data_IF_861000576412
#
_entry.id   IF_861000576412
#
_cell.length_a   1.000
_cell.length_b   1.000
_cell.length_c   1.000
_cell.angle_alpha   90.00
_cell.angle_beta   90.00
_cell.angle_gamma   90.00
#
_symmetry.space_group_name_H-M   'P 1'
#
loop_
_entity.id
_entity.type
_entity.pdbx_description
1 polymer ?
#
# COMPACT_ATOMS: atom_id res chain seq x y z
N UNK A 1 -3.31 -3.29 -4.09
CA UNK A 1 -2.19 -3.77 -2.98
C UNK A 1 -2.20 -4.17 -2.11
N UNK A 2 -1.17 -5.48 -1.77
CA UNK A 2 -0.93 -6.78 -0.57
C UNK A 2 -1.12 -6.25 0.48
N UNK A 3 -1.36 -4.83 1.04
CA UNK A 3 -1.37 -4.40 2.41
C UNK A 3 -0.29 -3.65 2.72
N UNK A 4 0.15 -2.86 3.33
CA UNK A 4 1.53 -2.53 4.35
C UNK A 4 1.80 -2.77 5.52
N UNK A 5 2.82 -3.08 5.95
CA UNK A 5 3.35 -3.63 7.52
C UNK A 5 3.28 -3.28 8.50
N UNK A 6 2.39 -4.26 9.22
CA UNK A 6 1.87 -3.81 10.84
C UNK A 6 3.20 -2.65 11.42
N UNK A 7 2.40 -1.47 12.29
CA UNK A 7 3.22 -1.03 13.00
C UNK A 7 3.08 -1.28 14.38
N UNK A 8 4.14 -1.29 14.95
CA UNK A 8 3.94 -1.66 16.76
C UNK A 8 4.86 -0.32 17.32
N UNK A 9 3.80 0.08 18.21
CA UNK A 9 4.00 1.20 19.45
C UNK A 9 5.35 0.49 20.35
N UNK A 10 5.87 1.51 20.94
CA UNK A 10 7.05 0.64 21.92
C UNK A 10 6.58 0.39 23.40
N UNK A 11 5.00 0.18 23.54
CA UNK A 11 4.29 -0.68 24.71
C UNK A 11 4.15 -1.66 23.76
N UNK A 12 4.17 -2.32 22.67
CA UNK A 12 3.52 -3.23 22.07
C UNK A 12 2.00 -3.48 21.24
N UNK A 13 1.38 -2.13 21.50
CA UNK A 13 0.52 -1.47 20.91
C UNK A 13 0.69 -1.67 19.04
N UNK A 14 -0.41 -2.63 18.46
CA UNK A 14 -0.07 -2.93 17.23
C UNK A 14 -1.21 -1.82 16.57
N UNK A 15 -1.19 -1.32 14.99
CA UNK A 15 -1.27 -1.34 14.61
C UNK A 15 -1.77 -1.57 12.99
N UNK A 16 -2.35 -1.14 12.42
CA UNK A 16 -2.54 -2.05 11.00
C UNK A 16 -3.61 -0.60 10.17
N UNK A 17 -3.96 -0.86 8.86
CA UNK A 17 -5.07 -0.40 8.46
C UNK A 17 -5.41 -1.90 7.32
N UNK A 18 -7.19 -1.92 7.39
CA UNK A 18 -7.50 -2.76 6.31
C UNK A 18 -8.09 -2.16 5.22
N UNK A 19 -8.66 -2.77 3.87
CA UNK A 19 -8.63 -3.01 2.57
C UNK A 19 -10.08 -2.85 2.86
N UNK A 20 -10.93 -2.51 1.39
CA UNK A 20 -11.85 -2.82 1.44
C UNK A 20 -12.94 -4.03 2.25
N UNK A 21 -13.97 -4.47 2.22
CA UNK A 21 -14.78 -5.90 2.02
C UNK A 21 -16.37 -5.40 1.53
N UNK A 22 -17.26 -6.79 1.45
CA UNK A 22 -18.51 -6.03 0.84
C UNK A 22 -18.90 -4.78 1.31
N UNK A 23 -19.16 -4.48 0.46
CA UNK A 23 -20.02 -2.89 0.64
C UNK A 23 -21.43 -3.58 1.48
N UNK A 24 -21.46 -2.61 2.90
CA UNK A 24 -22.44 -2.72 3.62
C UNK A 24 -22.22 -3.38 4.88
N UNK A 25 -21.24 -4.10 4.99
CA UNK A 25 -21.09 -5.30 5.67
C UNK A 25 -20.70 -4.74 7.13
N UNK A 26 -19.41 -3.45 6.92
CA UNK A 26 -19.27 -3.08 8.23
C UNK A 26 -20.45 -2.78 9.31
N UNK A 27 -19.83 -3.21 10.84
CA UNK A 27 -19.91 -3.14 11.49
C UNK A 27 -19.53 -2.50 13.20
N UNK A 28 -18.62 -2.42 12.24
CA UNK A 28 -17.29 -1.29 13.72
C UNK A 28 -16.62 -2.29 14.46
N UNK A 29 -16.90 -3.68 14.66
CA UNK A 29 -16.40 -4.69 15.39
C UNK A 29 -15.95 -5.92 14.90
N UNK A 30 -16.29 -6.69 13.66
CA UNK A 30 -15.97 -8.08 13.45
C UNK A 30 -15.20 -7.41 11.92
N UNK A 31 -16.34 -6.49 10.78
CA UNK A 31 -16.35 -5.98 9.68
C UNK A 31 -16.14 -4.60 10.12
N UNK A 32 -14.47 -4.41 9.96
CA UNK A 32 -13.79 -3.21 9.59
C UNK A 32 -12.86 -3.01 9.07
N UNK A 33 -13.60 -2.93 7.81
CA UNK A 33 -13.08 -2.62 6.55
C UNK A 33 -12.85 -0.84 6.07
N UNK A 34 -11.80 -0.27 5.69
CA UNK A 34 -11.48 1.09 5.09
C UNK A 34 -11.07 1.59 6.39
N UNK A 35 -10.44 0.75 7.46
CA UNK A 35 -10.46 1.28 8.87
C UNK A 35 -8.72 1.26 9.20
N UNK A 36 -7.93 2.23 10.12
CA UNK A 36 -6.99 2.10 11.00
C UNK A 36 -7.70 1.61 12.37
N UNK A 37 -6.67 0.40 12.87
CA UNK A 37 -7.30 -0.46 13.29
C UNK A 37 -6.14 -0.26 14.63
N UNK A 38 -6.24 -0.30 16.02
CA UNK A 38 -5.53 -0.22 17.37
C UNK A 38 -5.91 -1.48 18.24
N UNK A 39 -4.77 -2.60 18.29
CA UNK A 39 -4.98 -3.83 18.50
C UNK A 39 -3.93 -3.88 19.65
N UNK A 40 -4.20 -4.82 21.21
CA UNK A 40 -3.11 -5.10 22.14
C UNK A 40 -2.07 -5.79 21.73
N UNK A 41 -1.08 -5.94 22.54
CA UNK A 41 -0.11 -7.06 21.98
C UNK A 41 -0.26 -8.55 21.84
N UNK A 42 -1.21 -9.02 22.22
CA UNK A 42 -1.53 -10.36 22.23
C UNK A 42 -2.79 -10.60 20.59
N UNK A 43 -3.06 -9.44 20.78
CA UNK A 43 -4.23 -9.54 19.18
C UNK A 43 -5.21 -10.18 19.79
N UNK A 44 -5.73 -10.04 20.77
CA UNK A 44 -7.38 -10.42 21.23
C UNK A 44 -8.21 -9.03 21.65
N UNK A 45 -7.43 -8.34 22.06
CA UNK A 45 -7.98 -7.35 22.24
C UNK A 45 -8.41 -5.81 20.96
N UNK A 46 -9.34 -5.60 20.30
CA UNK A 46 -9.84 -4.51 19.82
C UNK A 46 -9.64 -3.21 21.11
N UNK A 47 -8.74 -2.51 20.67
CA UNK A 47 -8.36 -1.43 21.56
C UNK A 47 -8.55 0.40 21.00
N UNK A 48 -8.64 0.73 19.68
CA UNK A 48 -9.37 1.48 19.29
C UNK A 48 -9.40 1.51 17.42
N UNK A 49 -10.20 1.86 16.82
CA UNK A 49 -10.63 2.27 15.47
C UNK A 49 -10.65 3.58 14.85
N UNK A 50 -10.52 3.98 13.84
CA UNK A 50 -10.48 5.38 12.68
C UNK A 50 -11.06 4.70 11.64
N UNK A 51 -12.25 5.02 10.95
CA UNK A 51 -13.21 4.22 9.98
C UNK A 51 -13.38 6.01 9.11
N UNK A 52 -13.32 6.18 7.79
CA UNK A 52 -13.10 7.50 7.45
C UNK A 52 -14.88 7.33 7.21
N UNK A 53 -16.01 8.50 7.45
CA UNK A 53 -17.28 8.50 7.15
C UNK A 53 -17.65 8.04 5.52
N UNK A 54 -17.25 7.98 5.00
CA UNK A 54 -17.35 7.34 3.26
C UNK A 54 -16.96 6.27 2.82
N UNK A 55 -16.51 5.24 4.67
CA UNK A 55 -16.14 4.21 4.24
C UNK A 55 -17.06 3.21 2.74
N UNK A 56 -18.35 3.46 3.38
CA UNK A 56 -19.38 2.81 2.18
C UNK A 56 -18.95 3.06 0.74
N UNK A 57 -19.05 4.31 0.40
CA UNK A 57 -18.04 4.54 -0.93
C UNK A 57 -16.85 4.19 -1.35
N UNK A 58 -15.88 3.99 -0.22
CA UNK A 58 -14.35 3.25 -0.24
C UNK A 58 -14.56 2.08 -0.66
N UNK A 59 -15.35 1.11 -0.08
CA UNK A 59 -15.73 -0.13 -0.78
C UNK A 59 -16.61 -0.66 -1.46
N UNK A 60 -16.96 0.60 -1.93
CA UNK A 60 -17.84 0.47 -3.27
C UNK A 60 -16.67 0.43 -4.96
N UNK A 61 -15.96 1.45 -4.73
CA UNK A 61 -15.03 2.07 -5.98
C UNK A 61 -13.42 1.05 -5.17
N UNK A 62 -13.22 0.04 -4.78
CA UNK A 62 -11.96 -0.19 -4.60
C UNK A 62 -10.88 0.61 -3.90
N UNK A 63 -11.72 1.80 -3.29
CA UNK A 63 -10.72 3.03 -2.72
C UNK A 63 -9.71 2.57 -1.16
N UNK A 64 -8.90 1.51 -1.37
CA UNK A 64 -8.71 1.44 0.12
C UNK A 64 -7.72 1.96 0.79
N UNK A 65 -8.15 2.40 2.10
CA UNK A 65 -7.11 2.87 3.05
C UNK A 65 -6.44 2.16 3.66
N UNK A 66 -6.51 0.72 3.20
CA UNK A 66 -5.54 -0.27 3.44
C UNK A 66 -4.39 -0.49 2.52
N UNK A 67 -4.24 0.56 1.26
CA UNK A 67 -3.37 0.95 0.46
C UNK A 67 -2.31 1.40 0.92
N UNK A 68 -1.81 2.37 2.69
CA UNK A 68 -1.18 2.95 2.53
C UNK A 68 -0.33 2.63 3.81
N UNK A 69 -1.13 1.76 4.65
CA UNK A 69 -1.03 1.60 6.15
C UNK A 69 -0.72 2.71 6.94
N UNK A 70 0.04 2.22 8.29
CA UNK A 70 0.20 2.98 9.26
C UNK A 70 0.97 3.87 9.65
N UNK A 71 1.46 4.74 9.38
CA UNK A 71 2.94 5.50 10.29
C UNK A 71 2.83 6.36 11.51
N UNK A 72 3.33 5.25 12.92
CA UNK A 72 3.73 5.50 13.88
C UNK A 72 4.36 6.53 13.72
N UNK A 73 4.17 8.23 14.01
CA UNK A 73 5.36 9.34 14.43
C UNK A 73 5.81 8.74 16.13
N UNK A 74 6.71 9.37 15.98
CA UNK A 74 7.77 9.61 16.97
C UNK A 74 6.93 10.71 17.81
N UNK A 75 7.24 10.63 19.14
CA UNK A 75 6.58 11.41 19.96
C UNK A 75 6.78 12.89 19.76
N UNK A 76 5.67 13.84 19.60
CA UNK A 76 5.78 15.14 18.60
C UNK A 76 5.99 16.18 20.28
N UNK A 77 5.90 17.13 20.50
CA UNK A 77 5.82 18.32 21.57
C UNK A 77 4.24 18.28 21.52
N UNK A 78 4.14 19.07 22.33
CA UNK A 78 2.34 19.62 22.66
C UNK A 78 1.27 18.64 23.12
N UNK A 79 0.53 18.44 22.99
CA UNK A 79 -0.69 18.28 23.89
C UNK A 79 -1.10 16.76 23.52
N UNK A 80 -0.76 16.19 21.93
CA UNK A 80 -0.88 15.03 21.51
C UNK A 80 0.48 14.27 20.85
N UNK A 81 0.78 13.97 22.10
CA UNK A 81 2.27 13.47 21.60
C UNK A 81 2.52 12.11 20.61
N UNK A 82 1.34 11.24 20.69
CA UNK A 82 1.30 10.27 20.14
C UNK A 82 0.66 9.93 19.03
N UNK A 83 1.03 10.49 17.96
CA UNK A 83 0.23 10.84 16.27
C UNK A 83 0.57 9.60 15.18
N UNK A 84 -0.48 9.17 14.37
CA UNK A 84 -0.45 8.41 13.63
C UNK A 84 -0.12 9.34 11.86
N UNK A 85 -0.01 8.74 10.99
CA UNK A 85 -0.42 9.50 9.74
C UNK A 85 -0.67 7.90 8.60
N UNK A 86 -2.24 8.16 8.00
CA UNK A 86 -2.31 7.23 7.31
C UNK A 86 -3.26 7.81 5.96
N UNK A 87 -2.96 7.10 4.84
CA UNK A 87 -3.31 7.71 3.67
C UNK A 87 -3.88 6.26 2.40
N UNK A 88 -4.78 6.30 1.69
CA UNK A 88 -4.92 5.23 0.73
C UNK A 88 -5.05 5.81 -0.69
N UNK A 89 -5.86 4.54 -1.32
CA UNK A 89 -5.88 5.02 -2.69
C UNK A 89 -7.46 6.42 -2.94
N UNK A 90 -8.13 6.56 -2.33
CA UNK A 90 -8.83 7.64 -2.10
C UNK A 90 -8.19 8.91 -2.38
N UNK A 91 -7.25 9.19 -1.76
CA UNK A 91 -6.30 10.00 -1.90
C UNK A 91 -6.33 11.31 -0.51
N UNK A 92 -7.22 11.26 0.58
CA UNK A 92 -6.69 11.79 1.52
C UNK A 92 -5.68 11.04 2.62
N UNK A 93 -5.10 11.81 3.27
CA UNK A 93 -4.00 11.94 4.27
C UNK A 93 -4.91 11.98 5.34
N UNK A 94 -4.72 11.28 6.71
CA UNK A 94 -5.03 11.51 7.82
C UNK A 94 -4.06 12.01 8.68
N UNK A 95 -4.60 12.75 9.34
CA UNK A 95 -3.58 12.70 11.34
C UNK A 95 -4.22 11.76 12.28
N UNK A 96 -3.36 11.17 12.84
CA UNK A 96 -4.58 10.58 13.67
C UNK A 96 -3.75 10.92 15.45
N UNK A 97 -4.72 10.73 16.51
CA UNK A 97 -3.87 10.61 17.73
C UNK A 97 -4.28 9.21 18.05
N UNK A 98 -3.28 9.02 18.46
CA UNK A 98 -2.74 7.20 18.59
C UNK A 98 -3.74 6.69 19.77
N UNK A 99 -4.15 7.71 20.89
CA UNK A 99 -4.53 7.97 22.52
C UNK A 99 -6.43 7.46 21.64
N UNK A 100 -6.71 8.07 21.35
CA UNK A 100 -8.02 8.10 20.69
C UNK A 100 -8.14 8.07 19.24
N UNK A 101 -8.32 7.17 18.42
CA UNK A 101 -8.31 7.03 17.15
C UNK A 101 -9.55 8.03 16.26
N UNK A 102 -10.72 8.52 16.87
CA UNK A 102 -11.77 8.83 16.71
C UNK A 102 -13.31 7.88 15.94
N UNK A 103 -13.23 6.74 16.00
CA UNK A 103 -13.88 5.70 16.01
C UNK A 103 -14.45 6.00 14.43
N UNK A 104 -15.68 5.89 14.04
CA UNK A 104 -16.49 5.87 12.65
C UNK A 104 -17.71 6.70 13.06
N UNK A 105 -17.79 7.93 12.43
CA UNK A 105 -18.63 8.83 12.46
C UNK A 105 -19.72 8.78 11.02
N UNK A 106 -20.92 8.05 11.24
CA UNK A 106 -21.40 8.02 10.28
C UNK A 106 -22.38 9.18 8.85
N UNK A 107 -21.85 9.49 8.44
CA UNK A 107 -22.23 11.04 7.39
C UNK A 107 -21.25 12.05 7.73
N UNK A 108 -20.31 11.68 8.82
CA UNK A 108 -18.84 12.69 9.21
C UNK A 108 -19.71 14.04 10.43
N UNK A 109 -18.68 14.89 10.74
CA UNK A 109 -17.08 14.35 10.15
C UNK A 109 -15.96 13.50 10.52
N UNK A 110 -14.91 13.24 10.01
CA UNK A 110 -14.53 12.58 10.47
C UNK A 110 -13.64 13.11 12.03
N UNK A 111 -13.91 12.42 12.81
CA UNK A 111 -12.92 12.98 14.16
C UNK A 111 -11.48 12.84 14.07
N UNK A 112 -10.83 13.32 12.97
CA UNK A 112 -9.17 13.02 12.93
C UNK A 112 -9.05 15.00 13.41
N UNK A 113 -7.30 15.01 13.32
CA UNK A 113 -6.78 15.70 13.73
C UNK A 113 -6.71 17.09 12.93
N UNK A 114 -6.50 16.56 11.45
CA UNK A 114 -6.49 16.83 10.49
C UNK A 114 -6.43 15.82 9.08
N UNK A 115 -7.00 16.38 7.79
CA UNK A 115 -6.91 15.78 6.69
C UNK A 115 -6.20 16.36 5.49
N UNK A 116 -5.31 15.95 4.67
CA UNK A 116 -5.42 16.87 3.28
C UNK A 116 -5.08 15.94 2.19
N UNK A 117 -5.61 16.55 1.41
CA UNK A 117 -5.38 15.89 -0.43
C UNK A 117 -4.32 15.82 -1.02
N UNK A 118 -4.11 14.34 -0.87
CA UNK A 118 -2.39 13.82 -1.49
C UNK A 118 -2.46 13.23 -3.03
N UNK A 119 -3.92 13.33 -3.55
CA UNK A 119 -4.33 12.22 -4.82
C UNK A 119 -4.15 10.99 -4.65
N UNK A 120 -4.55 10.10 -5.53
CA UNK A 120 -4.56 8.90 -5.41
C UNK A 120 -3.23 8.07 -5.11
N UNK A 121 -3.37 7.03 -3.98
CA UNK A 121 -2.18 6.43 -3.51
C UNK A 121 -1.79 5.20 -3.03
N UNK A 122 -1.53 4.73 -3.91
CA UNK A 122 -0.75 3.11 -3.54
C UNK A 122 0.59 3.54 -3.45
N UNK A 123 0.65 4.31 -2.09
CA UNK A 123 1.70 4.24 -1.63
C UNK A 123 1.92 4.34 -0.04
N UNK A 124 3.13 4.74 0.54
CA UNK A 124 3.10 5.08 2.27
C UNK A 124 3.46 5.73 2.76
N UNK A 125 2.93 6.34 3.57
CA UNK A 125 4.06 7.51 4.20
C UNK A 125 5.23 7.44 5.06
N UNK A 126 6.23 8.00 4.73
CA UNK A 126 7.79 8.15 5.58
C UNK A 126 7.57 9.23 6.37
N UNK A 127 8.73 9.11 7.36
CA UNK A 127 9.03 10.27 7.87
C UNK A 127 10.61 10.62 8.26
N UNK A 128 10.42 11.62 8.68
CA UNK A 128 11.75 12.38 9.29
C UNK A 128 11.76 13.52 10.39
N UNK A 129 12.50 13.86 11.57
CA UNK A 129 12.73 14.81 12.22
C UNK A 129 13.87 15.62 11.73
N UNK A 130 12.90 17.27 11.25
CA UNK A 130 13.32 18.03 10.97
C UNK A 130 14.96 18.70 11.65
N UNK A 131 15.21 20.04 11.47
CA UNK A 131 16.26 20.13 12.21
C UNK A 131 15.86 20.87 14.00
N UNK A 132 14.68 21.70 13.52
CA UNK A 132 13.99 22.06 14.22
C UNK A 132 13.27 21.22 15.52
N UNK A 133 13.80 19.92 15.44
CA UNK A 133 13.33 19.00 16.16
C UNK A 133 11.61 18.24 16.07
N UNK A 134 11.51 19.01 15.07
CA UNK A 134 9.73 18.84 15.02
C UNK A 134 9.62 17.63 13.42
N UNK A 135 8.57 16.57 13.98
CA UNK A 135 8.17 15.51 12.62
C UNK A 135 7.77 15.77 11.57
N UNK A 136 8.38 15.48 10.53
CA UNK A 136 7.47 16.28 8.67
C UNK A 136 7.24 14.39 8.32
N UNK A 137 6.05 14.44 7.68
CA UNK A 137 5.33 13.37 6.95
C UNK A 137 5.55 13.60 5.71
N UNK A 138 6.34 12.53 4.92
CA UNK A 138 6.39 12.27 3.42
C UNK A 138 4.90 11.77 3.01
N UNK A 139 4.38 12.75 2.15
CA UNK A 139 3.89 11.59 1.39
C UNK A 139 4.14 11.63 0.14
N UNK A 140 3.21 10.45 -0.97
CA UNK A 140 3.77 10.54 -2.33
C UNK A 140 1.62 9.93 -2.94
N UNK A 141 1.46 10.83 -3.42
CA UNK A 141 0.19 11.01 -4.66
C UNK A 141 0.33 11.77 -5.88
N UNK A 142 -0.78 10.66 -6.34
CA UNK A 142 -0.51 11.23 -7.92
C UNK A 142 -1.99 10.45 -9.15
N UNK A 143 -1.67 10.54 -10.00
CA UNK A 143 -2.75 9.91 -10.93
C UNK A 143 -1.33 8.68 -11.54
N UNK A 144 -2.37 8.46 -13.15
CA UNK A 144 -2.07 6.60 -13.46
C UNK A 144 -0.47 7.29 -14.26
N UNK A 145 0.32 8.14 -14.02
CA UNK A 145 1.14 8.69 -15.32
C UNK A 145 2.33 9.64 -14.36
N UNK A 146 2.02 9.87 -13.12
CA UNK A 146 2.76 10.93 -12.46
C UNK A 146 2.35 10.52 -10.59
N UNK A 147 4.08 10.62 -10.14
CA UNK A 147 3.60 11.04 -9.01
C UNK A 147 4.22 12.18 -8.13
N UNK A 148 3.75 12.51 -7.11
CA UNK A 148 4.07 13.84 -6.50
C UNK A 148 4.54 13.29 -5.04
N UNK A 149 5.99 13.87 -4.67
CA UNK A 149 6.22 13.84 -2.68
C UNK A 149 6.02 15.55 -2.50
N UNK A 150 5.42 15.01 -0.97
CA UNK A 150 5.09 16.55 -0.40
C UNK A 150 5.65 16.44 1.07
N UNK A 151 5.88 17.36 1.36
CA UNK A 151 6.48 16.92 2.92
C UNK A 151 5.56 18.21 3.37
N UNK A 152 5.09 17.36 4.83
CA UNK A 152 4.60 17.88 5.71
C UNK A 152 4.72 18.22 7.01
N UNK A 153 4.96 19.35 7.90
CA UNK A 153 5.28 19.21 8.74
C UNK A 153 4.27 19.38 9.97
N UNK A 154 4.45 18.89 11.26
CA UNK A 154 3.73 18.56 12.03
C UNK A 154 3.43 19.84 12.97
N UNK A 155 2.47 20.84 12.51
CA UNK A 155 2.18 21.46 13.77
C UNK A 155 1.76 20.86 14.89
N UNK A 156 2.18 21.56 16.02
CA UNK A 156 1.61 21.09 17.22
C UNK A 156 1.04 21.95 18.54
N UNK A 157 0.79 23.10 17.60
CA UNK A 157 0.39 24.82 18.09
C UNK A 157 -0.29 25.99 17.56
N UNK A 158 -1.33 26.42 17.60
CA UNK A 158 -2.29 26.19 18.52
C UNK A 158 -2.93 25.03 18.75
N UNK A 159 -3.18 24.48 17.42
CA UNK A 159 -3.82 22.74 16.74
C UNK A 159 -2.73 22.52 16.33
N UNK A 160 -3.09 21.03 16.37
CA UNK A 160 -1.99 19.97 15.91
C UNK A 160 -2.63 19.81 14.57
N UNK A 161 -2.01 20.06 13.55
CA UNK A 161 -2.41 19.88 11.75
C UNK A 161 -1.26 19.31 11.31
N UNK A 162 -1.12 18.99 9.84
CA UNK A 162 -0.28 19.16 8.87
C UNK A 162 -0.09 20.69 8.08
N UNK A 163 1.11 21.33 8.53
CA UNK A 163 1.56 22.15 7.32
C UNK A 163 2.34 21.87 6.43
N UNK A 164 2.49 21.78 4.85
CA UNK A 164 2.77 21.93 4.05
C UNK A 164 3.99 22.48 3.93
N UNK A 165 5.41 22.32 3.91
CA UNK A 165 6.58 22.80 3.92
C UNK A 165 6.58 23.43 2.31
N UNK A 166 6.37 21.78 1.26
CA UNK A 166 6.83 22.12 -0.06
C UNK A 166 6.51 20.97 -0.82
N UNK A 167 6.52 21.06 -1.65
CA UNK A 167 6.12 19.66 -2.80
C UNK A 167 7.63 19.54 -3.77
N UNK A 168 7.85 18.20 -4.35
CA UNK A 168 8.21 18.02 -5.48
C UNK A 168 7.75 18.20 -6.86
N UNK A 169 8.40 18.52 -8.27
CA UNK A 169 7.66 18.53 -9.28
C UNK A 169 7.03 17.25 -9.62
N UNK A 170 6.14 17.25 -10.26
CA UNK A 170 5.57 16.02 -10.44
C UNK A 170 6.74 15.30 -11.84
N UNK A 171 6.55 13.75 -11.26
CA UNK A 171 7.53 13.29 -11.62
C UNK A 171 7.04 11.79 -12.61
N UNK A 172 7.39 11.22 -13.39
CA UNK A 172 7.06 10.03 -14.03
C UNK A 172 6.95 8.57 -12.83
N UNK A 173 5.96 8.07 -12.82
CA UNK A 173 5.40 7.00 -12.41
C UNK A 173 4.21 6.56 -12.88
N UNK A 174 4.32 5.31 -13.62
CA UNK A 174 2.96 4.79 -13.99
C UNK A 174 2.14 3.75 -13.45
N UNK A 175 1.21 3.48 -14.04
CA UNK A 175 0.28 2.45 -12.82
C UNK A 175 -1.19 3.06 -12.63
N UNK A 176 0.23 3.32 -11.17
CA UNK A 176 -1.00 3.83 -10.43
C UNK A 176 -0.33 4.91 -9.45
N UNK A 177 -1.84 5.92 -9.37
CA UNK A 177 -1.07 6.86 -8.36
C UNK A 177 -0.14 7.10 -7.14
N UNK A 178 0.98 7.52 -6.88
CA UNK A 178 1.43 7.82 -5.66
C UNK A 178 3.03 6.33 -6.00
N UNK A 179 3.81 6.65 -5.14
CA UNK A 179 4.75 5.51 -5.05
C UNK A 179 5.13 5.49 -3.41
N UNK A 180 6.14 4.36 -3.41
CA UNK A 180 7.13 4.04 -1.76
C UNK A 180 7.95 5.14 -1.60
N UNK A 181 8.11 5.49 -0.65
CA UNK A 181 9.14 6.59 -0.45
C UNK A 181 10.20 6.36 1.20
N UNK A 182 11.43 6.47 0.84
CA UNK A 182 12.16 6.15 2.09
C UNK A 182 13.10 7.15 2.47
N UNK A 183 13.43 7.70 3.64
CA UNK A 183 14.21 8.99 3.37
C UNK A 183 15.80 8.23 4.67
N UNK A 184 16.35 9.53 4.74
CA UNK A 184 17.79 9.15 5.17
C UNK A 184 18.12 10.60 5.47
N UNK A 185 18.83 10.95 6.14
CA UNK A 185 19.67 12.05 7.30
C UNK A 185 21.03 11.55 8.19
N UNK A 186 21.48 12.94 8.21
CA UNK A 186 22.27 12.92 9.26
C UNK A 186 21.66 12.96 10.66
N UNK A 187 20.48 12.86 11.46
CA UNK A 187 19.66 12.84 12.37
C UNK A 187 19.42 14.33 11.99
N UNK A 188 19.10 15.04 12.84
CA UNK A 188 18.10 16.86 12.51
C UNK A 188 18.90 17.67 11.79
N UNK A 189 20.16 16.90 11.27
CA UNK A 189 21.36 18.55 10.80
C UNK A 189 20.88 18.74 9.52
N UNK A 190 20.52 20.29 9.50
CA UNK A 190 19.93 21.19 8.72
C UNK A 190 20.76 20.47 6.52
N UNK A 191 20.17 20.40 5.88
CA UNK A 191 20.60 19.86 4.66
C UNK A 191 20.99 18.49 4.29
N UNK A 192 20.97 17.77 5.03
CA UNK A 192 21.18 16.37 5.07
C UNK A 192 20.01 15.65 4.64
N UNK A 193 18.84 15.80 5.07
CA UNK A 193 17.44 14.36 4.68
C UNK A 193 17.48 14.90 3.02
N UNK A 194 17.40 13.85 2.69
CA UNK A 194 17.00 12.91 1.50
C UNK A 194 15.99 11.92 1.42
N UNK A 195 14.87 12.16 0.40
CA UNK A 195 13.48 11.86 -0.06
C UNK A 195 13.86 10.68 -1.04
N UNK A 196 14.33 9.63 -0.74
CA UNK A 196 14.10 8.80 -2.51
C UNK A 196 12.38 7.77 -2.31
N UNK A 197 12.61 7.70 -3.67
CA UNK A 197 11.78 7.20 -4.53
C UNK A 197 11.69 6.24 -5.67
N UNK A 198 10.82 5.40 -6.02
CA UNK A 198 11.36 4.90 -7.20
C UNK A 198 10.25 4.90 -7.67
N UNK A 199 10.00 4.80 -9.38
CA UNK A 199 9.16 5.42 -10.06
C UNK A 199 8.21 4.07 -10.55
N UNK A 200 7.14 4.22 -10.50
CA UNK A 200 6.72 2.78 -11.42
C UNK A 200 6.85 3.02 -12.95
N UNK A 201 7.38 1.64 -14.34
CA UNK A 201 6.87 1.15 -15.14
C UNK A 201 5.77 2.69 -15.75
N UNK A 202 6.02 3.35 -15.80
CA UNK A 202 5.46 4.14 -17.50
C UNK A 202 4.71 2.98 -18.62
N UNK A 203 3.57 3.11 -18.90
CA UNK A 203 2.67 2.59 -19.67
C UNK A 203 3.69 2.38 -21.07
N UNK A 204 4.58 3.03 -20.85
CA UNK A 204 4.95 3.56 -23.08
C UNK A 204 6.27 3.12 -22.56
N UNK A 205 7.37 2.59 -23.88
CA UNK A 205 8.59 2.28 -24.27
C UNK A 205 8.53 0.33 -24.21
N UNK A 206 9.63 0.26 -24.61
CA UNK A 206 10.18 -1.44 -25.00
C UNK A 206 10.35 -2.48 -23.66
N UNK A 207 9.30 -3.51 -23.60
CA UNK A 207 9.37 -4.37 -22.51
C UNK A 207 11.04 -5.19 -22.40
N UNK A 208 11.54 -5.36 -21.22
CA UNK A 208 10.47 -4.82 -19.90
C UNK A 208 10.78 -3.12 -19.70
N UNK A 209 9.79 -2.61 -19.17
CA UNK A 209 9.99 -1.05 -18.86
C UNK A 209 10.82 -0.56 -17.48
N UNK A 210 11.30 0.60 -17.54
CA UNK A 210 12.64 0.95 -17.13
C UNK A 210 11.99 1.26 -16.07
N UNK A 211 12.26 1.30 -14.61
CA UNK A 211 12.00 1.79 -13.49
C UNK A 211 13.23 2.80 -13.00
N UNK A 212 12.92 4.25 -12.72
CA UNK A 212 14.02 4.67 -12.33
C UNK A 212 13.94 5.00 -10.56
N UNK A 213 15.17 5.37 -9.83
CA UNK A 213 15.48 5.80 -8.99
C UNK A 213 15.35 7.54 -8.53
N UNK A 214 14.57 8.10 -7.24
CA UNK A 214 14.83 9.94 -7.70
C UNK A 214 15.20 10.03 -6.46
N UNK A 215 15.88 11.04 -5.82
CA UNK A 215 16.15 11.79 -4.81
C UNK A 215 16.25 13.08 -5.07
N UNK A 216 15.42 13.74 -3.67
CA UNK A 216 15.13 14.81 -3.24
C UNK A 216 15.74 15.66 -2.03
N UNK A 217 16.02 16.55 -1.94
CA UNK A 217 16.27 17.35 -0.77
C UNK A 217 14.98 17.50 -0.10
N UNK A 218 14.85 17.38 1.23
CA UNK A 218 13.50 17.69 2.07
C UNK A 218 13.26 19.03 2.04
N UNK A 219 14.31 19.85 1.86
CA UNK A 219 14.34 21.29 2.31
C UNK A 219 13.60 21.89 1.03
N UNK A 220 13.00 22.44 0.83
CA UNK A 220 12.08 22.98 0.03
C UNK A 220 13.00 24.01 -0.02
N UNK A 221 12.97 24.81 -1.45
CA UNK A 221 13.93 26.24 -1.74
C UNK A 221 12.55 26.88 -3.16
N UNK A 222 12.23 27.78 -2.75
CA UNK A 222 10.99 28.65 -3.09
C UNK A 222 9.46 27.73 -3.08
N UNK A 223 9.08 26.86 -1.98
CA UNK A 223 8.25 25.36 -1.87
C UNK A 223 8.21 24.41 -3.02
N UNK A 224 9.86 24.25 -3.33
CA UNK A 224 9.64 23.26 -4.42
C UNK A 224 10.72 22.32 -3.98
N UNK A 225 10.84 20.97 -3.85
CA UNK A 225 12.01 19.83 -3.74
C UNK A 225 12.37 20.23 -4.57
N UNK A 226 13.86 20.44 -4.22
CA UNK A 226 14.74 19.70 -5.26
C UNK A 226 15.53 18.64 -6.08
N UNK A 227 15.27 18.14 -6.85
CA UNK A 227 15.75 16.99 -7.79
C UNK A 227 17.13 16.94 -7.45
N UNK A 228 17.77 16.40 -6.47
CA UNK A 228 18.74 15.44 -6.91
C UNK A 228 20.04 14.82 -7.36
N UNK A 229 18.85 13.68 -7.54
CA UNK A 229 19.36 12.43 -8.40
C UNK A 229 18.66 11.91 -9.35
N UNK A 230 18.56 11.53 -10.17
CA UNK A 230 17.53 10.85 -11.06
C UNK A 230 18.68 9.22 -11.79
N UNK A 231 18.24 8.17 -12.00
CA UNK A 231 18.92 7.19 -12.58
C UNK A 231 18.22 5.82 -13.01
N UNK A 232 18.02 5.34 -14.05
CA UNK A 232 17.41 3.54 -13.87
C UNK A 232 17.98 3.22 -12.94
N UNK A 233 17.17 2.32 -11.98
CA UNK A 233 17.17 1.46 -11.06
C UNK A 233 17.26 0.05 -11.73
N UNK A 234 16.05 -0.19 -12.50
CA UNK A 234 16.19 -1.88 -12.86
C UNK A 234 14.88 -1.38 -14.28
N UNK A 235 14.05 -2.40 -14.27
CA UNK A 235 13.20 -2.88 -15.21
C UNK A 235 12.28 -3.55 -14.68
N UNK A 236 11.03 -3.51 -15.30
CA UNK A 236 9.68 -4.45 -14.60
C UNK A 236 9.19 -4.99 -16.22
N UNK A 237 8.39 -5.90 -16.13
CA UNK A 237 8.23 -6.69 -17.00
C UNK A 237 6.25 -6.49 -17.22
N UNK A 238 5.79 -6.56 -16.47
CA UNK A 238 4.38 -5.82 -16.25
C UNK A 238 3.72 -4.88 -16.32
N UNK A 239 3.69 -4.29 -17.61
CA UNK A 239 3.67 -2.76 -17.40
C UNK A 239 1.89 -2.56 -17.03
N UNK A 240 1.30 -3.76 -17.09
CA UNK A 240 -0.03 -3.88 -16.27
C UNK A 240 -0.25 -3.77 -14.96
N UNK A 241 0.71 -4.74 -14.08
CA UNK A 241 0.40 -5.19 -12.76
C UNK A 241 1.22 -4.10 -12.03
N UNK A 242 0.78 -4.06 -10.63
CA UNK A 242 1.02 -2.86 -9.84
C UNK A 242 2.36 -3.09 -9.07
N UNK A 243 3.38 -2.18 -10.06
CA UNK A 243 4.92 -2.42 -9.20
C UNK A 243 4.81 -2.12 -7.72
N UNK A 244 5.30 -2.74 -7.31
CA UNK A 244 5.65 -2.39 -6.06
C UNK A 244 6.97 -2.21 -5.28
N UNK A 245 8.18 -1.74 -5.71
CA UNK A 245 9.21 -1.30 -5.60
C UNK A 245 9.21 0.09 -4.57
N UNK A 246 10.31 -0.66 -3.57
CA UNK A 246 10.36 -0.12 -2.61
C UNK A 246 12.02 0.32 -2.36
N UNK A 247 12.89 1.48 -2.07
CA UNK A 247 14.18 1.80 -2.40
C UNK A 247 14.21 1.58 -0.67
N UNK A 248 15.21 1.31 -0.05
CA UNK A 248 15.95 1.00 0.89
C UNK A 248 16.93 1.59 0.93
N UNK A 249 17.44 2.38 2.19
CA UNK A 249 18.41 2.80 2.94
C UNK A 249 19.22 2.34 4.08
N UNK A 250 20.34 2.30 4.02
CA UNK A 250 21.34 1.48 4.96
C UNK A 250 22.62 1.60 4.37
N UNK A 251 23.92 2.27 5.66
CA UNK A 251 24.76 2.76 5.41
C UNK A 251 24.97 3.09 4.61
N UNK A 252 24.95 4.00 4.54
CA UNK A 252 25.45 5.23 2.80
C UNK A 252 25.06 4.75 1.45
N UNK A 253 24.21 3.46 1.86
CA UNK A 253 23.59 2.70 0.02
C UNK A 253 22.08 2.90 0.06
N UNK A 254 22.04 3.21 -1.07
CA UNK A 254 20.46 3.05 -1.90
C UNK A 254 20.11 1.79 -2.26
N UNK A 255 19.34 0.85 -2.06
CA UNK A 255 18.83 -0.83 -2.23
C UNK A 255 18.20 -0.44 -3.32
N UNK A 256 17.84 -0.92 -4.59
CA UNK A 256 16.00 -1.24 -5.09
C UNK A 256 16.51 -2.68 -5.80
N UNK A 257 15.53 -3.37 -5.47
CA UNK A 257 14.99 -4.56 -5.52
C UNK A 257 13.97 -4.19 -7.04
N UNK A 258 14.20 -4.72 -8.01
CA UNK A 258 13.41 -4.72 -9.10
C UNK A 258 13.09 -5.96 -9.67
N UNK A 259 12.23 -6.17 -11.01
CA UNK A 259 12.12 -7.65 -11.45
C UNK A 259 13.49 -8.47 -11.46
N UNK A 260 14.02 -9.83 -10.73
CA UNK A 260 15.49 -10.49 -11.24
C UNK A 260 16.73 -9.51 -11.02
N UNK A 261 16.41 -8.29 -10.57
CA UNK A 261 17.47 -7.49 -10.09
C UNK A 261 17.81 -6.68 -9.24
N UNK A 262 18.70 -6.81 -8.53
CA UNK A 262 18.61 -5.80 -7.09
C UNK A 262 20.28 -4.73 -7.85
N UNK A 263 19.31 -3.56 -7.59
CA UNK A 263 20.63 -1.90 -8.59
C UNK A 263 20.92 -1.74 -6.71
N UNK A 264 22.61 -1.41 -6.45
CA UNK A 264 22.90 -0.54 -5.58
C UNK A 264 23.37 0.89 -5.43
N UNK A 265 22.93 1.56 -5.34
CA UNK A 265 23.44 3.17 -5.12
C UNK A 265 24.37 3.40 -3.99
N UNK A 266 25.61 3.77 -4.45
CA UNK A 266 26.70 4.91 -3.29
C UNK A 266 27.18 6.15 -3.28
N UNK A 267 27.00 6.69 -2.53
CA UNK A 267 28.13 8.28 -2.55
C UNK A 267 29.51 7.85 -3.00
N UNK A 268 29.96 8.43 -4.18
CA UNK A 268 30.86 8.70 -4.93
C UNK A 268 31.47 8.24 -5.90
N UNK A 269 31.53 9.32 -7.05
CA UNK A 269 31.59 8.41 -8.80
C UNK A 269 33.11 7.96 -8.55
N UNK A 270 33.34 6.92 -7.96
CA UNK A 270 34.28 5.79 -8.07
C UNK A 270 34.34 4.85 -9.55
N UNK A 271 34.94 3.84 -9.71
CA UNK A 271 34.32 3.32 -10.89
C UNK A 271 33.01 2.37 -11.19
N UNK A 272 32.45 1.98 -11.84
CA UNK A 272 31.36 1.18 -11.71
C UNK A 272 31.90 0.36 -11.36
N UNK A 273 31.59 -0.49 -10.02
CA UNK A 273 32.13 -1.89 -9.56
C UNK A 273 31.00 -2.88 -10.99
N UNK A 274 31.55 -4.02 -11.28
CA UNK A 274 31.11 -4.40 -12.51
C UNK A 274 30.05 -5.46 -11.17
N UNK A 275 29.40 -5.68 -12.40
CA UNK A 275 27.56 -6.10 -11.91
C UNK A 275 28.09 -7.65 -11.38
N UNK A 276 27.93 -7.46 -10.06
CA UNK A 276 27.99 -8.53 -9.23
C UNK A 276 27.52 -9.75 -9.98
N UNK A 277 27.58 -11.20 -10.50
CA UNK A 277 27.49 -11.91 -11.29
C UNK A 277 25.60 -12.47 -10.21
N UNK A 278 24.82 -12.83 -11.08
CA UNK A 278 23.84 -12.80 -11.08
C UNK A 278 23.65 -13.67 -9.41
N UNK A 279 23.02 -13.77 -9.01
CA UNK A 279 22.77 -14.40 -7.49
C UNK A 279 22.15 -15.11 -8.08
N UNK A 280 22.46 -16.99 -7.73
CA UNK A 280 21.44 -17.77 -8.04
C UNK A 280 20.34 -17.36 -7.75
N UNK A 281 19.30 -17.81 -8.81
CA UNK A 281 18.00 -17.86 -7.80
C UNK A 281 17.55 -18.81 -6.95
N UNK A 282 17.10 -18.86 -5.49
CA UNK A 282 16.84 -20.17 -5.07
C UNK A 282 15.98 -20.53 -5.22
N UNK A 283 15.77 -22.27 -5.58
CA UNK A 283 14.74 -22.80 -6.28
C UNK A 283 13.68 -21.81 -5.73
N UNK A 284 12.15 -21.76 -6.32
CA UNK A 284 11.26 -21.71 -5.54
C UNK A 284 10.57 -22.50 -4.57
N UNK A 285 10.47 -22.34 -3.27
CA UNK A 285 9.37 -22.98 -2.54
C UNK A 285 7.86 -22.79 -2.89
N UNK A 286 8.00 -24.05 -3.69
CA UNK A 286 6.86 -24.16 -4.58
C UNK A 286 5.80 -25.30 -3.58
N UNK A 287 6.21 -25.51 -2.33
CA UNK A 287 5.75 -26.80 -1.42
C UNK A 287 4.50 -26.21 -1.28
N UNK A 288 3.71 -25.04 -1.15
CA UNK A 288 2.97 -24.83 -0.81
C UNK A 288 1.70 -24.51 -1.37
N UNK A 289 2.04 -24.22 -2.73
CA UNK A 289 0.98 -23.44 -3.62
C UNK A 289 -0.49 -24.09 -4.13
N UNK A 290 -1.54 -24.03 -3.67
CA UNK A 290 -2.65 -25.07 -4.42
C UNK A 290 -2.39 -25.21 -5.97
N UNK A 291 -2.39 -26.69 -6.41
CA UNK A 291 -2.34 -27.25 -7.39
C UNK A 291 -3.29 -26.63 -8.61
N UNK A 292 -4.28 -26.04 -8.21
CA UNK A 292 -5.40 -25.04 -8.89
C UNK A 292 -5.95 -23.95 -8.73
N UNK A 293 -5.64 -22.79 -9.33
CA UNK A 293 -6.10 -21.76 -9.60
C UNK A 293 -7.22 -21.12 -10.45
N UNK A 294 -8.10 -20.97 -10.30
CA UNK A 294 -9.07 -20.38 -11.47
C UNK A 294 -9.69 -18.38 -11.01
N UNK A 295 -9.76 -17.93 -12.40
CA UNK A 295 -10.10 -16.61 -12.04
C UNK A 295 -11.31 -16.19 -12.72
N UNK A 296 -12.25 -15.85 -12.05
CA UNK A 296 -13.50 -15.41 -13.28
C UNK A 296 -14.76 -14.60 -12.33
N UNK A 297 -15.61 -13.76 -13.11
CA UNK A 297 -16.58 -13.01 -12.99
C UNK A 297 -17.93 -13.96 -12.20
N UNK A 298 -17.89 -14.23 -10.67
CA UNK A 298 -18.60 -14.48 -10.14
C UNK A 298 -20.54 -14.22 -10.75
N UNK A 299 -21.05 -14.95 -11.71
CA UNK A 299 -22.13 -15.01 -11.74
C UNK A 299 -23.67 -15.93 -11.09
N UNK A 300 -23.34 -16.69 -10.67
CA UNK A 300 -24.21 -17.03 -9.02
C UNK A 300 -23.62 -17.79 -8.00
N UNK A 301 -24.05 -17.23 -6.95
CA UNK A 301 -23.52 -17.96 -5.55
C UNK A 301 -25.43 -18.36 -4.98
N UNK A 302 -25.59 -19.83 -4.66
CA UNK A 302 -26.74 -20.52 -4.44
C UNK A 302 -26.15 -21.39 -3.61
N UNK A 303 -26.26 -22.13 -2.93
CA UNK A 303 -25.83 -23.19 -2.31
C UNK A 303 -24.00 -23.47 -2.24
N UNK A 304 -23.39 -24.08 -1.73
CA UNK A 304 -22.29 -24.74 -1.93
C UNK A 304 -21.26 -24.30 -2.77
N UNK A 305 -21.84 -24.36 -3.73
CA UNK A 305 -21.21 -24.38 -5.43
C UNK A 305 -21.65 -23.12 -6.39
N UNK A 306 -20.43 -21.95 -6.11
CA UNK A 306 -19.95 -21.14 -7.02
C UNK A 306 -20.30 -20.92 -8.69
N UNK A 307 -20.38 -20.36 -9.25
CA UNK A 307 -20.18 -20.58 -10.85
C UNK A 307 -19.69 -19.21 -10.99
N UNK A 308 -18.37 -19.36 -11.58
CA UNK A 308 -17.72 -18.34 -12.18
C UNK A 308 -17.61 -18.28 -13.46
N UNK A 309 -17.86 -17.24 -14.67
CA UNK A 309 -16.98 -17.21 -16.07
C UNK A 309 -15.91 -16.73 -15.89
N UNK A 310 -15.18 -17.71 -16.54
CA UNK A 310 -13.37 -17.49 -16.51
C UNK A 310 -13.14 -16.30 -17.79
N UNK A 311 -12.02 -15.74 -17.57
CA UNK A 311 -11.82 -14.95 -18.89
C UNK A 311 -11.68 -15.20 -20.53
N UNK A 312 -11.65 -17.08 -20.60
CA UNK A 312 -12.39 -17.32 -21.68
C UNK A 312 -13.40 -17.62 -22.04
N UNK A 313 -14.05 -16.98 -20.64
CA UNK A 313 -15.59 -17.09 -21.07
C UNK A 313 -16.45 -18.52 -20.39
N UNK A 314 -15.57 -19.80 -20.11
CA UNK A 314 -15.64 -21.00 -19.87
C UNK A 314 -16.69 -20.47 -18.18
N UNK A 315 -17.29 -21.76 -18.13
CA UNK A 315 -17.78 -21.45 -16.85
C UNK A 315 -17.55 -22.73 -16.21
N UNK A 316 -16.70 -22.05 -14.66
CA UNK A 316 -16.03 -22.72 -14.04
C UNK A 316 -17.13 -22.79 -12.69
N UNK A 317 -17.13 -23.97 -11.87
CA UNK A 317 -18.25 -24.60 -10.89
C UNK A 317 -16.85 -24.71 -9.48
N UNK A 318 -17.71 -24.00 -8.52
CA UNK A 318 -16.39 -23.98 -7.58
C UNK A 318 -17.43 -24.41 -6.23
N UNK A 319 -16.73 -25.57 -5.37
CA UNK A 319 -17.53 -25.96 -4.13
C UNK A 319 -16.66 -25.07 -2.72
N UNK A 320 -17.61 -24.26 -2.07
CA UNK A 320 -17.21 -23.01 -1.70
C UNK A 320 -16.81 -23.44 0.03
N UNK A 321 -17.66 -24.57 0.23
CA UNK A 321 -17.95 -25.01 1.94
C UNK A 321 -16.95 -25.49 2.64
N UNK A 322 -15.36 -25.39 1.90
CA UNK A 322 -13.81 -25.66 2.86
C UNK A 322 -13.63 -24.16 3.04
N UNK A 323 -13.41 -23.40 1.94
CA UNK A 323 -12.96 -21.86 2.35
C UNK A 323 -13.93 -21.17 3.34
N UNK A 324 -15.68 -21.42 2.97
CA UNK A 324 -16.65 -21.01 4.08
C UNK A 324 -16.40 -21.28 5.87
N UNK A 325 -15.70 -22.85 6.34
CA UNK A 325 -15.26 -23.61 7.14
C UNK A 325 -14.33 -22.63 7.71
N UNK A 326 -13.15 -22.43 6.78
CA UNK A 326 -12.23 -21.66 7.36
C UNK A 326 -12.37 -20.08 7.49
N UNK A 327 -12.89 -19.72 7.48
CA UNK A 327 -12.99 -18.26 7.17
C UNK A 327 -12.01 -17.74 5.74
N UNK A 328 -11.53 -18.24 4.95
CA UNK A 328 -10.84 -18.35 3.76
C UNK A 328 -12.06 -17.87 2.58
N UNK A 329 -13.18 -17.39 2.94
CA UNK A 329 -13.99 -16.51 1.92
C UNK A 329 -14.61 -15.59 2.06
N UNK A 330 -14.58 -14.62 1.50
CA UNK A 330 -15.42 -13.11 1.88
C UNK A 330 -16.75 -12.89 1.27
N UNK A 331 -17.40 -11.77 1.67
CA UNK A 331 -18.94 -11.66 1.07
C UNK A 331 -19.00 -12.15 -0.83
N UNK A 332 -19.75 -12.87 -0.87
CA UNK A 332 -19.79 -13.10 -2.30
C UNK A 332 -20.84 -12.07 -2.97
N UNK A 333 -20.69 -11.54 -4.30
CA UNK A 333 -21.45 -10.45 -4.35
C UNK A 333 -21.41 -10.58 -6.42
N UNK A 334 -22.70 -11.40 -6.42
CA UNK A 334 -22.57 -11.34 -8.38
C UNK A 334 -22.38 -10.46 -8.82
N UNK A 335 -21.29 -10.79 -10.41
CA UNK A 335 -20.57 -9.26 -10.93
C UNK A 335 -19.45 -9.12 -11.34
N UNK A 336 -18.75 -9.28 -9.34
CA UNK A 336 -17.22 -9.65 -8.98
C UNK A 336 -17.06 -10.18 -9.60
N UNK A 337 -15.44 -9.88 -9.84
CA UNK A 337 -14.47 -10.65 -10.14
C UNK A 337 -13.44 -11.74 -9.00
N UNK A 338 -13.31 -12.89 -9.19
CA UNK A 338 -12.95 -13.71 -8.11
C UNK A 338 -11.63 -14.76 -8.12
N UNK A 339 -10.65 -14.92 -7.48
CA UNK A 339 -9.78 -15.66 -7.82
C UNK A 339 -9.94 -16.81 -6.50
N UNK A 340 -10.04 -18.36 -7.07
CA UNK A 340 -10.49 -19.72 -6.19
C UNK A 340 -8.99 -20.25 -6.76
N UNK A 341 -8.59 -20.68 -5.26
CA UNK A 341 -7.44 -21.61 -4.64
C UNK A 341 -8.65 -22.85 -4.32
N UNK A 342 -7.83 -24.27 -4.81
CA UNK A 342 -8.03 -25.29 -3.85
C UNK A 342 -7.20 -26.34 -4.72
N UNK A 343 -7.23 -27.24 -3.86
CA UNK A 343 -6.93 -28.87 -4.25
C UNK A 343 -7.53 -29.90 -5.13
N UNK A 344 -8.33 -30.42 -5.27
CA UNK A 344 -8.73 -31.34 -5.72
C UNK A 344 -10.01 -30.68 -6.72
N UNK A 345 -10.50 -31.60 -7.82
CA UNK A 345 -11.95 -31.74 -8.22
C UNK A 345 -13.05 -32.58 -7.69
N UNK A 346 -14.35 -32.38 -7.62
CA UNK A 346 -15.52 -33.03 -7.16
C UNK A 346 -15.72 -34.40 -8.41
N UNK A 347 -16.76 -34.96 -7.97
CA UNK A 347 -17.15 -35.69 -9.21
C UNK A 347 -17.89 -34.95 -10.38
N UNK A 348 -18.14 -34.06 -9.63
CA UNK A 348 -19.39 -33.17 -10.82
C UNK A 348 -18.36 -31.85 -11.26
N UNK A 349 -16.93 -32.09 -10.77
CA UNK A 349 -16.02 -31.22 -11.61
C UNK A 349 -16.06 -30.00 -11.09
N UNK A 350 -16.04 -29.73 -10.06
CA UNK A 350 -16.59 -28.17 -8.97
C UNK A 350 -14.79 -28.29 -8.56
N UNK A 351 -14.60 -27.50 -8.43
CA UNK A 351 -13.32 -27.14 -7.73
C UNK A 351 -13.69 -27.36 -6.04
N UNK A 352 -13.31 -27.85 -5.34
CA UNK A 352 -12.71 -27.74 -3.57
C UNK A 352 -12.19 -26.60 -3.64
N UNK A 353 -12.88 -25.63 -2.84
CA UNK A 353 -11.74 -24.55 -2.85
C UNK A 353 -11.87 -24.56 -1.59
N UNK A 354 -10.28 -23.74 -1.22
CA UNK A 354 -9.53 -23.55 -0.06
C UNK A 354 -10.19 -21.91 0.39
N UNK A 355 -9.46 -21.19 -0.51
CA UNK A 355 -9.69 -19.82 -0.47
C UNK A 355 -10.19 -18.89 -1.38
N UNK A 356 -11.18 -18.35 -1.39
CA UNK A 356 -12.15 -17.59 -2.53
C UNK A 356 -12.08 -16.04 -1.94
N UNK A 357 -11.28 -15.64 -3.14
CA UNK A 357 -10.36 -14.15 -2.97
C UNK A 357 -10.69 -13.16 -4.33
N UNK A 358 -10.87 -11.98 -3.59
CA UNK A 358 -11.84 -10.86 -4.71
C UNK A 358 -10.48 -10.69 -5.57
N UNK A 359 -11.07 -10.99 -6.84
CA UNK A 359 -9.38 -10.32 -8.22
C UNK A 359 -9.93 -9.35 -8.36
N UNK A 360 -8.91 -8.58 -9.49
CA UNK A 360 -9.03 -7.28 -10.35
C UNK A 360 -9.99 -7.67 -11.04
N UNK A 361 -11.18 -6.38 -11.63
CA UNK A 361 -11.97 -6.66 -12.58
C UNK A 361 -12.14 -6.68 -13.73
N UNK A 362 -10.56 -6.31 -14.14
CA UNK A 362 -10.37 -6.15 -15.19
C UNK A 362 -9.62 -7.85 -15.80
N UNK A 363 -10.29 -8.62 -16.54
CA UNK A 363 -9.29 -10.08 -16.72
C UNK A 363 -7.86 -10.05 -17.60
N UNK A 364 -7.95 -8.69 -17.82
CA UNK A 364 -5.69 -8.95 -18.38
C UNK A 364 -5.32 -9.02 -16.99
N UNK A 365 -5.70 -8.74 -16.24
CA UNK A 365 -4.43 -9.22 -14.81
C UNK A 365 -4.95 -10.31 -14.17
N UNK A 366 -6.09 -11.18 -14.27
CA UNK A 366 -5.72 -12.43 -14.40
C UNK A 366 -4.79 -13.47 -14.13
N UNK A 367 -4.66 -13.86 -13.29
CA UNK A 367 -3.53 -15.19 -13.88
C UNK A 367 -4.41 -16.18 -14.65
N UNK A 368 -3.24 -16.97 -15.24
CA UNK A 368 -3.88 -17.94 -15.94
C UNK A 368 -4.44 -19.08 -15.38
N UNK A 369 -5.87 -19.64 -15.90
CA UNK A 369 -6.22 -20.57 -14.70
C UNK A 369 -4.87 -22.05 -14.85
N UNK A 370 -5.26 -22.46 -13.83
CA UNK A 370 -4.07 -23.95 -13.77
C UNK A 370 -5.01 -25.37 -13.11
#
# INVERSE_FOLDING_TARGET
MSGYGIAAAPNGKLFFSTGNSGPGTYDGVRNIQESVVKVGPQLVNLLGIFTPSNEFDMDKTDADLGSGGVLLLPAQPGPFPNLAATAGKLGPMYLLNRDSLGGFTPGGPDKVLDKKPIKHCLCGPSYFTGPDGIGRVVSSGGNAINAQITVWKIQTSPTVAFVQEGAALPFASGQDGGTFTSVSSNGTQAGTTIIWATGRPTGTGPNPIAVNLYAFAATPSGGTLPLLFSSQAGSWPNTGGGANIVPVVANGWVFVASNKKLTIFGLGGGPFVARAEDATKPAALDTNAPPHEITGVLEHAGGPVLTLRTRTGKIARVDDSDALRSGQIGVLVPGNAYAVQGTTYDSTGALRAQVVGRAKASPAFWPPDR
#
